data_IF_103593032214
#
_entry.id   IF_103593032214
#
_cell.length_a   1.000
_cell.length_b   1.000
_cell.length_c   1.000
_cell.angle_alpha   90.00
_cell.angle_beta   90.00
_cell.angle_gamma   90.00
#
_symmetry.space_group_name_H-M   'P 1'
#
loop_
_entity.id
_entity.type
_entity.pdbx_description
1 polymer ?
#
# COMPACT_ATOMS: atom_id res chain seq x y z
N UNK A 1 11.55 3.69 22.26
CA UNK A 1 11.78 4.46 21.14
C UNK A 1 11.02 4.71 20.49
N UNK A 2 11.07 5.79 20.18
CA UNK A 2 9.98 6.22 19.10
C UNK A 2 9.51 5.16 17.66
N UNK A 3 8.72 4.70 17.51
CA UNK A 3 8.27 3.94 16.60
C UNK A 3 9.21 4.47 15.36
N UNK A 4 9.72 3.53 14.50
CA UNK A 4 10.30 4.02 13.26
C UNK A 4 9.55 4.54 12.27
N UNK A 5 9.30 5.40 11.55
CA UNK A 5 8.60 6.24 10.66
C UNK A 5 8.13 4.76 9.33
N UNK A 6 6.88 4.86 8.88
CA UNK A 6 6.92 4.41 7.78
C UNK A 6 6.56 4.86 6.08
N UNK A 7 7.50 4.92 5.46
CA UNK A 7 7.96 5.72 4.08
C UNK A 7 6.62 4.99 2.98
N UNK A 8 5.96 6.53 2.88
CA UNK A 8 5.17 5.70 1.87
C UNK A 8 5.10 6.07 0.28
N UNK A 9 6.44 5.65 -0.40
CA UNK A 9 6.66 5.86 -1.87
C UNK A 9 4.88 6.08 -3.00
N UNK A 10 4.98 7.20 -3.46
CA UNK A 10 3.81 7.54 -4.06
C UNK A 10 2.57 8.29 -3.28
N UNK A 11 3.18 8.36 -2.20
CA UNK A 11 2.51 9.04 -0.93
C UNK A 11 1.74 10.05 -1.32
N UNK A 12 2.07 10.57 -2.46
CA UNK A 12 0.88 12.10 -3.28
C UNK A 12 -0.30 11.22 -4.00
N UNK A 13 -0.58 10.33 -4.21
CA UNK A 13 -1.70 9.88 -4.90
C UNK A 13 -2.79 9.66 -3.55
N UNK A 14 -3.65 9.15 -4.02
CA UNK A 14 -5.06 9.15 -3.11
C UNK A 14 -4.95 7.82 -2.23
N UNK A 15 -4.47 6.49 -2.48
CA UNK A 15 -4.10 5.22 -1.71
C UNK A 15 -2.73 6.08 -0.51
N UNK A 16 -1.81 6.39 -1.39
CA UNK A 16 -0.33 6.71 -0.50
C UNK A 16 -1.33 7.99 0.49
N UNK A 17 -1.43 9.18 0.08
CA UNK A 17 -2.03 9.89 1.04
C UNK A 17 -3.47 9.56 2.00
N UNK A 18 -4.08 9.04 1.57
CA UNK A 18 -5.33 8.45 2.83
C UNK A 18 -4.24 7.45 3.73
N UNK A 19 -3.44 6.51 3.29
CA UNK A 19 -2.43 5.87 4.04
C UNK A 19 -1.76 6.61 4.84
N UNK A 20 -1.39 7.29 4.77
CA UNK A 20 -0.39 8.69 5.58
C UNK A 20 -1.46 9.04 6.81
N UNK A 21 -2.35 10.02 6.07
CA UNK A 21 -3.38 10.35 6.87
C UNK A 21 -4.34 9.30 8.24
N UNK A 22 -4.39 8.32 7.78
CA UNK A 22 -4.88 7.40 8.05
C UNK A 22 -3.79 6.86 10.16
N UNK A 23 -2.70 6.34 9.20
CA UNK A 23 -1.52 6.29 9.97
C UNK A 23 -1.17 7.01 11.16
N UNK A 24 -0.84 8.14 10.08
CA UNK A 24 -0.88 9.43 11.18
C UNK A 24 -1.88 9.65 12.25
N UNK A 25 -3.07 9.54 12.01
CA UNK A 25 -3.93 9.94 13.09
C UNK A 25 -4.08 9.15 13.96
N UNK A 26 -3.41 7.52 14.11
CA UNK A 26 -3.28 6.63 14.91
C UNK A 26 -1.71 6.41 15.67
N UNK A 27 -0.96 7.93 15.38
CA UNK A 27 -0.05 8.02 16.01
C UNK A 27 1.00 7.27 14.99
N UNK A 28 1.04 6.88 14.41
CA UNK A 28 2.32 6.44 13.54
C UNK A 28 3.08 7.29 12.68
N UNK A 29 4.54 7.61 13.05
CA UNK A 29 4.89 8.50 11.80
C UNK A 29 5.09 8.28 10.88
N UNK A 30 4.73 8.85 9.98
CA UNK A 30 4.79 8.86 7.86
C UNK A 30 5.93 9.76 7.64
N UNK A 31 6.36 9.57 6.47
CA UNK A 31 6.77 9.92 5.32
C UNK A 31 6.34 9.90 3.98
N UNK A 32 5.60 10.92 3.96
CA UNK A 32 5.17 10.97 2.21
C UNK A 32 6.24 11.12 1.43
N UNK A 33 6.36 10.14 0.92
CA UNK A 33 7.74 9.84 -0.48
C UNK A 33 6.78 10.57 -2.06
N UNK A 34 7.77 11.16 -2.40
CA UNK A 34 7.45 11.56 -4.19
C UNK A 34 8.56 11.82 -4.69
N UNK A 35 8.57 11.50 -6.42
CA UNK A 35 9.53 11.94 -7.18
C UNK A 35 9.92 13.04 -6.98
N UNK A 36 9.42 14.06 -6.57
CA UNK A 36 9.83 15.36 -6.27
C UNK A 36 9.94 16.37 -4.90
N UNK A 37 10.88 16.64 -4.48
CA UNK A 37 10.80 17.09 -2.98
C UNK A 37 9.68 18.04 -2.71
N UNK A 38 9.24 19.13 -3.84
CA UNK A 38 8.18 20.08 -3.08
C UNK A 38 6.60 19.52 -3.50
N UNK A 39 6.62 18.33 -3.82
CA UNK A 39 4.93 17.43 -4.24
C UNK A 39 5.15 16.84 -2.87
N UNK A 40 6.22 16.10 -2.47
CA UNK A 40 6.27 15.63 -1.12
C UNK A 40 6.01 16.58 -0.27
N UNK A 41 6.72 17.73 0.08
CA UNK A 41 6.75 19.05 1.12
C UNK A 41 5.14 19.51 1.60
N UNK A 42 4.71 19.96 -0.32
CA UNK A 42 3.38 20.16 0.05
C UNK A 42 2.06 19.16 0.40
N UNK A 43 2.19 18.06 -0.12
CA UNK A 43 1.34 16.75 0.69
C UNK A 43 1.65 16.73 1.91
N UNK A 44 2.56 16.47 2.49
CA UNK A 44 2.71 16.70 3.95
C UNK A 44 2.58 18.12 4.61
N UNK A 45 2.27 18.95 4.08
CA UNK A 45 1.63 20.29 4.69
C UNK A 45 -0.01 19.82 4.81
N UNK A 46 -0.60 19.37 3.42
CA UNK A 46 -1.58 19.52 3.73
C UNK A 46 -2.15 18.13 4.78
N UNK A 47 -1.58 17.54 4.99
CA UNK A 47 -1.79 16.05 5.79
C UNK A 47 -2.11 17.20 7.17
N UNK A 48 -1.04 17.55 7.94
CA UNK A 48 -0.76 18.46 9.12
C UNK A 48 -1.43 19.32 9.05
N UNK A 49 -2.02 19.83 8.43
CA UNK A 49 -3.32 20.33 7.74
C UNK A 49 -4.65 19.94 8.47
N UNK A 50 -4.74 18.41 8.25
CA UNK A 50 -6.03 17.48 8.77
C UNK A 50 -5.22 17.01 10.11
N UNK A 51 -4.22 16.51 10.17
CA UNK A 51 -4.30 16.00 11.54
C UNK A 51 -2.85 16.73 12.09
N UNK A 52 -3.08 18.19 13.08
CA UNK A 52 -1.89 18.59 13.29
C UNK A 52 -0.91 17.98 14.93
N UNK A 53 -1.44 17.32 14.76
CA UNK A 53 -0.37 16.08 16.23
C UNK A 53 -0.18 14.71 15.41
N UNK A 54 -0.31 14.89 14.38
CA UNK A 54 0.44 13.32 13.30
C UNK A 54 1.88 14.04 13.07
N UNK A 55 2.90 12.99 12.90
CA UNK A 55 4.19 13.23 12.76
C UNK A 55 4.76 12.97 11.12
N UNK A 56 4.51 13.82 10.51
CA UNK A 56 4.34 13.83 9.13
C UNK A 56 5.33 14.48 8.15
N UNK A 57 6.00 14.20 7.52
CA UNK A 57 7.10 14.45 7.08
C UNK A 57 7.32 14.02 5.33
N UNK A 58 7.36 15.33 4.75
CA UNK A 58 7.46 14.95 3.25
C UNK A 58 9.00 15.38 1.80
N UNK A 59 9.13 14.19 1.75
CA UNK A 59 10.98 13.69 1.21
C UNK A 59 10.55 13.37 -0.12
N UNK A 60 11.93 13.49 -0.79
CA UNK A 60 11.83 12.46 -1.89
C UNK A 60 12.17 10.73 -1.91
N UNK A 61 11.37 10.32 -2.87
CA UNK A 61 11.30 8.52 -2.13
C UNK A 61 12.66 7.76 -2.11
N UNK A 62 13.85 8.33 -2.62
CA UNK A 62 14.81 8.15 -2.21
C UNK A 62 15.68 8.44 -0.76
N UNK A 63 15.02 9.55 -0.06
CA UNK A 63 15.75 9.49 0.71
C UNK A 63 14.70 9.27 1.82
N UNK A 64 13.69 8.96 1.66
CA UNK A 64 12.48 8.76 2.50
C UNK A 64 12.70 7.17 2.81
N UNK A 65 13.23 6.39 1.86
CA UNK A 65 12.84 4.69 1.83
C UNK A 65 13.95 4.33 2.97
N UNK A 66 15.29 5.05 3.43
CA UNK A 66 16.20 4.28 3.99
C UNK A 66 15.88 4.35 5.40
N UNK A 67 14.40 5.16 5.65
CA UNK A 67 14.11 5.57 7.13
C UNK A 67 13.31 4.49 8.35
N UNK A 68 12.83 3.94 7.35
CA UNK A 68 11.44 2.87 7.37
C UNK A 68 12.24 1.49 7.45
N UNK A 69 11.66 0.39 8.31
CA UNK A 69 11.73 -1.11 8.10
C UNK A 69 10.83 -1.39 7.13
N UNK A 70 9.94 -0.84 7.33
CA UNK A 70 8.61 -1.13 5.81
C UNK A 70 8.26 -0.10 5.57
N UNK A 71 8.29 -0.11 3.97
CA UNK A 71 7.56 1.14 3.25
C UNK A 71 6.54 0.44 2.89
N UNK A 72 5.96 1.20 2.12
CA UNK A 72 4.82 1.24 1.03
C UNK A 72 4.75 1.87 0.00
N UNK A 73 4.66 0.71 -1.27
CA UNK A 73 5.05 1.46 -2.60
C UNK A 73 3.59 1.41 -2.96
N UNK A 74 2.65 2.48 -3.16
CA UNK A 74 1.52 3.09 -3.46
C UNK A 74 1.43 3.74 -4.63
N UNK A 75 2.17 3.59 -5.54
CA UNK A 75 2.37 4.31 -7.03
C UNK A 75 1.17 3.39 -8.03
N UNK A 76 0.73 3.64 -9.38
CA UNK A 76 0.40 3.30 -10.23
C UNK A 76 0.98 1.73 -10.90
N UNK A 77 0.94 0.81 -11.05
CA UNK A 77 1.41 -0.36 -11.80
C UNK A 77 2.19 0.35 -12.64
N UNK A 78 2.28 0.90 -13.94
CA UNK A 78 2.74 1.25 -14.93
C UNK A 78 3.79 1.95 -14.23
N UNK A 79 4.16 2.40 -13.43
CA UNK A 79 5.40 3.53 -12.28
C UNK A 79 6.44 2.53 -11.19
N UNK A 80 5.46 1.30 -11.40
CA UNK A 80 6.77 0.03 -10.19
C UNK A 80 7.67 -0.04 -10.98
N UNK A 81 7.96 -0.34 -11.42
CA UNK A 81 9.25 -0.85 -12.39
C UNK A 81 10.23 0.03 -12.32
N UNK A 82 9.61 1.69 -12.94
CA UNK A 82 10.81 2.74 -12.77
C UNK A 82 11.13 2.74 -11.65
N UNK A 83 10.11 3.07 -10.54
CA UNK A 83 10.49 3.57 -9.22
C UNK A 83 10.93 1.99 -8.46
N UNK A 84 10.82 0.89 -8.71
CA UNK A 84 12.21 -0.25 -7.76
C UNK A 84 13.13 -0.28 -8.52
N UNK A 85 13.75 0.42 -9.87
CA UNK A 85 14.58 0.31 -10.32
C UNK A 85 15.48 1.81 -9.79
N UNK A 86 14.96 2.84 -9.79
CA UNK A 86 15.86 4.30 -8.69
C UNK A 86 15.81 3.99 -7.41
N UNK A 87 14.92 3.02 -6.44
CA UNK A 87 15.60 2.81 -5.44
C UNK A 87 15.93 1.53 -4.70
N UNK A 88 16.70 0.57 -5.95
CA UNK A 88 17.31 -0.16 -5.39
C UNK A 88 18.32 -0.64 -4.94
N UNK A 89 19.00 0.89 -4.55
CA UNK A 89 20.22 1.21 -4.22
C UNK A 89 20.15 1.82 -2.81
N UNK A 90 18.92 2.15 -2.81
CA UNK A 90 18.73 3.11 -1.18
C UNK A 90 17.92 1.93 -0.42
N UNK A 91 17.24 0.74 -1.20
CA UNK A 91 16.49 -0.24 -0.18
C UNK A 91 17.38 -1.19 0.28
N UNK A 92 17.44 -1.28 1.48
CA UNK A 92 18.36 -2.39 2.60
C UNK A 92 17.83 -4.24 2.97
N UNK A 93 18.61 -4.58 2.90
CA UNK A 93 18.56 -6.03 3.56
C UNK A 93 17.83 -6.24 4.67
N UNK A 94 16.48 -6.73 5.33
CA UNK A 94 16.05 -6.97 5.74
C UNK A 94 14.86 -5.68 5.92
N UNK A 95 14.77 -4.70 5.24
CA UNK A 95 13.30 -4.00 5.16
C UNK A 95 12.54 -4.76 4.47
N UNK A 96 10.83 -4.55 4.52
CA UNK A 96 10.15 -4.99 3.82
C UNK A 96 9.40 -4.05 2.75
N UNK A 97 9.37 -4.34 1.77
CA UNK A 97 8.21 -3.44 0.51
C UNK A 97 6.65 -4.08 0.86
N UNK A 98 6.24 -3.33 1.14
CA UNK A 98 4.61 -3.44 0.93
C UNK A 98 4.13 -3.30 -0.28
N UNK A 99 3.76 -3.86 -1.73
CA UNK A 99 2.98 -3.25 -2.90
C UNK A 99 1.80 -3.29 -2.89
N UNK A 100 1.55 -2.39 -3.26
CA UNK A 100 0.11 -2.45 -2.92
C UNK A 100 -0.53 -1.91 -5.02
N UNK A 101 0.84 -2.18 -5.81
CA UNK A 101 0.23 -2.14 -7.51
C UNK A 101 -0.80 -3.07 -8.05
N UNK A 102 -1.51 -2.80 -8.85
CA UNK A 102 -2.72 -3.97 -9.34
C UNK A 102 -2.14 -3.82 -11.06
N UNK A 103 -2.27 -4.33 -11.91
CA UNK A 103 -1.70 -4.47 -13.31
C UNK A 103 -3.26 -3.91 -13.86
N UNK A 104 -3.67 -3.22 -13.43
CA UNK A 104 -4.75 -2.48 -14.68
C UNK A 104 -4.43 -2.46 -15.86
N UNK A 105 -5.60 -2.15 -16.96
CA UNK A 105 -5.60 -2.13 -18.05
C UNK A 105 -5.37 -0.46 -18.07
N UNK A 106 -6.01 0.50 -17.65
CA UNK A 106 -5.80 1.44 -17.09
C UNK A 106 -4.57 2.05 -17.29
N UNK A 107 -3.43 1.19 -17.28
CA UNK A 107 -2.15 1.73 -16.98
C UNK A 107 -1.65 2.02 -18.31
N UNK A 108 -2.40 1.36 -19.62
CA UNK A 108 -1.77 1.74 -20.80
C UNK A 108 -3.04 1.43 -21.86
N UNK A 109 -3.74 2.87 -21.32
CA UNK A 109 -5.43 3.28 -22.53
C UNK A 109 -5.86 2.60 -21.91
N UNK A 110 -6.69 1.22 -21.47
CA UNK A 110 -7.30 0.16 -21.38
C UNK A 110 -8.61 0.39 -20.40
N UNK A 111 -9.18 -0.55 -20.04
CA UNK A 111 -10.36 -0.19 -19.17
C UNK A 111 -9.56 -1.02 -17.86
N UNK A 112 -10.14 -0.16 -16.89
CA UNK A 112 -10.23 -0.04 -15.34
C UNK A 112 -10.31 -1.60 -14.82
N UNK A 113 -11.88 -1.89 -15.42
CA UNK A 113 -11.76 -3.44 -15.06
C UNK A 113 -10.98 -4.40 -15.44
N UNK A 114 -9.94 -4.74 -16.18
CA UNK A 114 -9.60 -5.50 -17.41
C UNK A 114 -8.01 -5.63 -16.55
N UNK A 115 -7.69 -6.93 -16.39
CA UNK A 115 -6.41 -6.98 -15.40
C UNK A 115 -5.57 -7.25 -16.85
N UNK A 116 -3.87 -6.58 -16.95
CA UNK A 116 -3.03 -6.96 -17.76
C UNK A 116 -2.12 -8.65 -17.00
N UNK A 117 -1.69 -9.36 -17.73
CA UNK A 117 -0.64 -10.45 -17.56
C UNK A 117 0.56 -9.70 -17.10
N UNK A 118 1.08 -9.97 -15.95
CA UNK A 118 2.41 -9.73 -15.64
C UNK A 118 3.00 -11.29 -15.78
N UNK A 119 4.09 -11.45 -16.40
CA UNK A 119 4.86 -12.57 -16.99
C UNK A 119 5.34 -13.42 -15.52
N UNK A 120 5.80 -13.18 -14.55
CA UNK A 120 5.80 -12.96 -13.13
C UNK A 120 4.66 -13.81 -12.52
N UNK A 121 3.65 -13.54 -12.95
CA UNK A 121 2.39 -14.23 -12.25
C UNK A 121 1.49 -12.81 -11.40
N UNK A 122 1.85 -12.05 -10.58
CA UNK A 122 1.79 -11.02 -10.18
C UNK A 122 2.73 -9.52 -9.97
N UNK A 123 2.07 -8.28 -10.13
CA UNK A 123 2.96 -7.02 -9.66
C UNK A 123 3.32 -7.88 -8.69
N UNK A 124 3.27 -8.23 -7.16
CA UNK A 124 3.83 -8.24 -6.50
C UNK A 124 5.03 -8.99 -6.62
N UNK A 125 5.07 -10.38 -6.92
CA UNK A 125 5.95 -11.42 -7.96
C UNK A 125 7.37 -10.86 -8.54
N UNK A 126 6.52 -9.57 -9.12
CA UNK A 126 7.49 -8.91 -10.26
C UNK A 126 8.05 -7.91 -9.59
N UNK A 127 7.78 -7.26 -8.26
CA UNK A 127 8.12 -6.53 -7.16
C UNK A 127 9.46 -7.40 -6.60
N UNK A 128 8.98 -8.41 -6.27
CA UNK A 128 10.14 -9.51 -5.76
C UNK A 128 11.48 -9.94 -6.49
N UNK A 129 11.31 -9.95 -7.62
CA UNK A 129 12.31 -9.93 -8.74
C UNK A 129 13.16 -8.82 -8.73
N UNK A 130 12.34 -7.45 -8.84
CA UNK A 130 13.14 -6.41 -8.80
C UNK A 130 13.86 -5.86 -7.88
N UNK A 131 13.46 -5.77 -6.83
CA UNK A 131 14.28 -5.48 -5.38
C UNK A 131 15.58 -6.08 -4.59
N UNK A 132 16.29 -5.89 -4.26
CA UNK A 132 17.83 -6.01 -4.14
C UNK A 132 17.67 -7.79 -3.13
N UNK A 133 18.25 -8.02 -2.82
CA UNK A 133 18.61 -9.57 -2.09
C UNK A 133 18.23 -8.88 -0.88
N UNK A 134 17.51 -9.78 -0.07
CA UNK A 134 17.08 -9.37 1.59
C UNK A 134 16.23 -8.68 1.37
N UNK A 135 15.60 -7.97 0.71
CA UNK A 135 14.01 -7.13 0.88
C UNK A 135 13.00 -8.44 0.97
N UNK A 136 11.89 -8.39 1.60
CA UNK A 136 11.07 -9.15 1.59
C UNK A 136 10.12 -8.09 1.14
N UNK A 137 9.45 -8.79 -0.26
CA UNK A 137 7.88 -8.14 -0.87
C UNK A 137 6.44 -8.62 -0.08
N UNK A 138 5.34 -7.56 0.34
CA UNK A 138 4.47 -8.21 0.43
C UNK A 138 3.47 -7.56 0.21
N UNK A 139 2.67 -8.25 -0.45
CA UNK A 139 1.19 -7.90 -1.12
C UNK A 139 0.14 -7.33 -0.36
N UNK A 140 -0.37 -6.09 -0.19
CA UNK A 140 -1.55 -5.86 0.36
C UNK A 140 -2.18 -4.31 0.52
N UNK A 141 -3.15 -4.18 0.40
CA UNK A 141 -4.31 -2.91 0.23
C UNK A 141 -4.77 -3.08 -0.98
N UNK A 142 -5.29 -3.51 -1.88
CA UNK A 142 -5.37 -3.59 -3.24
C UNK A 142 -6.91 -3.72 -3.63
N UNK A 143 -7.46 -3.76 -2.01
CA UNK A 143 -9.08 -3.58 -2.41
C UNK A 143 -9.60 -2.66 -1.74
N UNK A 144 -8.63 -1.89 -0.91
CA UNK A 144 -9.34 -0.79 -0.28
C UNK A 144 -9.29 0.69 -1.05
N UNK A 145 -9.91 1.25 -1.33
CA UNK A 145 -10.57 2.38 -2.06
C UNK A 145 -9.83 3.31 -1.14
N UNK A 146 -8.54 4.60 -2.41
CA UNK A 146 -7.95 5.16 -1.69
C UNK A 146 -9.03 6.88 -1.57
N UNK A 147 -10.00 7.08 -1.81
CA UNK A 147 -10.64 7.82 -1.88
C UNK A 147 -11.60 7.52 -0.34
N UNK A 148 -12.07 6.38 -0.16
CA UNK A 148 -12.32 6.25 1.58
C UNK A 148 -11.62 6.64 2.85
N UNK A 149 -9.76 5.78 2.13
CA UNK A 149 -8.97 6.49 3.25
C UNK A 149 -8.53 7.93 3.85
N UNK A 150 -8.57 8.62 1.75
CA UNK A 150 -8.67 9.93 2.31
C UNK A 150 -9.77 11.15 3.05
N UNK A 151 -10.86 10.52 3.05
CA UNK A 151 -12.28 10.87 3.86
C UNK A 151 -12.00 10.09 5.36
N UNK A 152 -11.78 11.07 6.16
CA UNK A 152 -11.46 10.56 7.45
C UNK A 152 -12.92 10.67 8.30
N UNK A 153 -13.84 11.33 7.88
CA UNK A 153 -14.65 10.85 8.49
C UNK A 153 -15.87 9.45 7.91
N UNK A 154 -15.30 8.86 7.05
CA UNK A 154 -15.95 7.72 6.46
C UNK A 154 -15.32 6.53 7.49
N UNK A 155 -16.33 5.77 7.96
CA UNK A 155 -15.94 4.37 8.68
C UNK A 155 -15.49 3.51 7.82
N UNK A 156 -14.26 2.98 8.26
CA UNK A 156 -13.70 1.45 7.60
C UNK A 156 -14.11 0.68 8.16
N UNK A 157 -14.70 -0.32 7.14
CA UNK A 157 -15.15 -1.94 7.72
C UNK A 157 -14.62 -2.93 6.46
N UNK A 158 -13.20 -3.23 6.40
CA UNK A 158 -12.97 -4.23 5.34
C UNK A 158 -11.98 -4.84 5.75
N UNK A 159 -11.68 -6.37 5.23
CA UNK A 159 -10.44 -7.09 4.88
C UNK A 159 -9.38 -6.31 3.66
N UNK A 160 -8.54 -6.36 4.86
CA UNK A 160 -6.55 -6.43 4.31
C UNK A 160 -6.44 -7.66 4.01
N UNK A 161 -6.62 -8.38 2.69
CA UNK A 161 -5.79 -9.53 2.52
C UNK A 161 -4.34 -9.48 1.99
N UNK A 162 -3.41 -9.85 2.72
CA UNK A 162 -1.95 -9.76 3.00
C UNK A 162 -1.47 -11.39 2.34
N UNK A 163 -0.52 -10.89 1.07
CA UNK A 163 0.11 -12.53 0.85
C UNK A 163 1.69 -12.08 0.92
N UNK A 164 2.28 -13.36 1.00
CA UNK A 164 3.46 -12.96 1.33
C UNK A 164 4.56 -14.42 2.22
N UNK A 165 5.75 -14.76 1.36
CA UNK A 165 6.47 -16.32 2.25
C UNK A 165 6.87 -16.36 3.17
N UNK A 166 6.61 -15.30 4.10
CA UNK A 166 7.28 -15.21 5.20
C UNK A 166 6.31 -14.73 6.26
N UNK A 167 6.41 -15.55 7.36
CA UNK A 167 5.32 -15.43 8.13
C UNK A 167 5.36 -13.95 9.02
N UNK A 168 6.68 -13.60 9.77
CA UNK A 168 7.16 -12.37 10.35
C UNK A 168 6.92 -11.01 9.68
N UNK A 169 7.35 -10.67 8.37
CA UNK A 169 7.15 -9.91 7.48
C UNK A 169 5.80 -9.13 7.31
N UNK A 170 4.65 -10.50 7.19
CA UNK A 170 3.01 -10.44 7.18
C UNK A 170 2.56 -10.07 8.25
N UNK A 171 3.73 -10.32 9.56
CA UNK A 171 2.57 -9.97 10.76
C UNK A 171 3.01 -8.32 10.77
N UNK A 172 4.76 -8.51 10.78
CA UNK A 172 4.67 -7.05 10.56
C UNK A 172 3.79 -5.98 10.01
N UNK A 173 3.45 -6.40 8.82
CA UNK A 173 2.46 -5.52 7.88
C UNK A 173 1.12 -5.30 8.55
N UNK A 174 0.64 -6.67 9.05
CA UNK A 174 -0.19 -6.74 9.86
C UNK A 174 -1.00 -5.80 10.95
N UNK A 175 0.13 -5.69 11.82
CA UNK A 175 0.25 -4.62 13.05
C UNK A 175 0.52 -3.39 12.54
N UNK A 176 0.70 -2.89 11.89
CA UNK A 176 0.80 -1.60 11.17
C UNK A 176 -1.07 -1.41 10.60
N UNK A 177 -1.30 -2.22 9.63
CA UNK A 177 -2.74 -2.11 9.59
C UNK A 177 -3.75 -2.22 10.50
N UNK A 178 -3.23 -3.26 11.16
CA UNK A 178 -4.78 -2.90 12.58
C UNK A 178 -4.33 -1.40 13.37
N UNK A 179 -3.75 -0.81 13.07
CA UNK A 179 -3.78 0.73 13.77
C UNK A 179 -4.97 1.46 13.07
N UNK A 180 -5.41 1.14 12.30
CA UNK A 180 -6.23 2.01 11.37
C UNK A 180 -7.40 1.45 11.77
N UNK A 181 -8.47 2.33 12.34
CA UNK A 181 -9.90 1.56 12.80
C UNK A 181 -10.80 1.00 11.37
N UNK A 182 -11.08 -0.03 11.98
CA UNK A 182 -11.63 -0.87 10.62
C UNK A 182 -11.29 -1.08 9.36
N UNK A 183 -10.00 -1.20 9.30
CA UNK A 183 -9.19 -2.80 8.88
C UNK A 183 -8.80 -3.53 9.81
N UNK A 184 -9.38 -4.40 8.86
CA UNK A 184 -8.91 -5.74 9.55
C UNK A 184 -7.92 -6.68 8.77
N UNK A 185 -5.95 -7.17 8.71
CA UNK A 185 -5.26 -8.07 7.61
C UNK A 185 -6.15 -9.34 8.11
N UNK A 186 -5.64 -9.97 7.15
CA UNK A 186 -6.03 -11.14 7.00
C UNK A 186 -5.09 -11.58 6.08
N UNK A 187 -4.20 -12.90 6.58
CA UNK A 187 -3.53 -13.67 5.82
C UNK A 187 -4.31 -14.80 4.75
N UNK A 188 -3.74 -14.15 3.66
CA UNK A 188 -4.32 -14.33 2.28
C UNK A 188 -3.13 -15.62 1.77
N UNK A 189 -2.13 -16.03 2.23
CA UNK A 189 -1.20 -17.04 1.98
C UNK A 189 0.09 -16.66 1.46
N UNK A 190 0.81 -17.59 0.63
CA UNK A 190 1.78 -17.23 -0.26
C UNK A 190 2.09 -15.76 -1.20
N UNK A 191 2.93 -14.90 -1.59
CA UNK A 191 3.34 -14.72 -2.30
C UNK A 191 2.45 -14.38 -4.04
N UNK A 192 2.77 -16.08 -4.46
CA UNK A 192 1.66 -16.22 -5.55
C UNK A 192 0.34 -16.33 -5.39
N UNK A 193 -0.43 -15.94 -4.08
CA UNK A 193 -1.71 -16.11 -4.58
C UNK A 193 -2.20 -14.34 -4.36
N UNK A 194 -1.11 -13.63 -4.61
CA UNK A 194 -1.06 -11.96 -4.80
C UNK A 194 -1.94 -11.93 -5.83
N UNK A 195 -1.84 -12.86 -7.24
CA UNK A 195 -2.76 -12.55 -8.40
C UNK A 195 -4.01 -12.64 -8.35
N UNK A 196 -4.34 -13.18 -7.11
CA UNK A 196 -6.04 -13.57 -6.95
C UNK A 196 -6.33 -12.31 -6.20
N UNK A 197 -5.71 -11.96 -5.19
CA UNK A 197 -6.11 -10.52 -4.34
C UNK A 197 -6.06 -9.36 -5.77
N UNK A 198 -5.50 -9.32 -6.53
CA UNK A 198 -5.24 -8.10 -7.58
C UNK A 198 -6.11 -8.05 -8.60
N UNK A 199 -6.97 -9.29 -8.82
CA UNK A 199 -7.89 -9.69 -9.49
C UNK A 199 -9.29 -8.98 -8.99
N UNK A 200 -9.25 -9.27 -7.32
CA UNK A 200 -10.14 -8.45 -6.51
C UNK A 200 -10.65 -6.73 -7.16
N UNK A 201 -9.82 -6.03 -7.16
CA UNK A 201 -9.39 -5.02 -7.84
C UNK A 201 -10.13 -4.31 -8.79
N UNK A 202 -9.98 -4.69 -9.88
CA UNK A 202 -11.17 -4.37 -11.05
C UNK A 202 -12.36 -5.15 -11.02
N UNK A 203 -12.84 -6.35 -9.75
CA UNK A 203 -14.18 -6.80 -9.98
C UNK A 203 -14.63 -5.72 -8.75
N UNK A 204 -14.08 -5.00 -7.81
CA UNK A 204 -14.29 -4.16 -7.04
C UNK A 204 -15.03 -2.90 -8.08
N UNK A 205 -13.86 -2.52 -9.08
CA UNK A 205 -14.04 -1.13 -9.66
C UNK A 205 -15.41 -1.36 -10.31
N UNK A 206 -15.84 -2.64 -10.88
CA UNK A 206 -17.09 -2.64 -11.54
C UNK A 206 -17.98 -2.77 -10.70
N UNK A 207 -18.38 -3.10 -9.58
CA UNK A 207 -19.41 -3.41 -8.53
C UNK A 207 -19.75 -1.70 -8.54
N UNK A 208 -18.51 -1.19 -7.64
CA UNK A 208 -18.80 0.19 -7.60
C UNK A 208 -19.28 1.07 -8.44
N UNK A 209 -18.67 0.85 -9.56
CA UNK A 209 -19.11 1.99 -10.70
C UNK A 209 -21.21 1.65 -10.99
N UNK A 210 -21.24 0.30 -10.57
CA UNK A 210 -22.61 0.06 -11.54
C UNK A 210 -23.65 0.20 -10.19
N UNK A 211 -23.20 0.15 -9.08
CA UNK A 211 -23.87 0.66 -7.61
C UNK A 211 -23.88 1.86 -7.27
N UNK A 212 -22.99 2.82 -8.07
CA UNK A 212 -22.54 3.94 -7.24
C UNK A 212 -22.10 3.77 -5.41
N UNK A 213 -21.86 3.26 -5.74
CA UNK A 213 -21.34 2.77 -3.71
C UNK A 213 -19.43 2.50 -3.50
N UNK A 214 -19.07 2.72 -2.11
CA UNK A 214 -17.57 1.98 -2.50
C UNK A 214 -17.49 1.08 -1.62
N UNK A 215 -17.69 -0.26 -2.14
CA UNK A 215 -17.71 -1.53 -1.37
C UNK A 215 -16.34 -1.73 -1.74
N UNK A 216 -16.15 -2.53 -0.17
CA UNK A 216 -14.91 -3.35 0.21
C UNK A 216 -14.81 -4.69 0.29
N UNK A 217 -14.23 -5.67 0.90
CA UNK A 217 -14.20 -7.01 0.83
C UNK A 217 -13.98 -7.40 2.80
N UNK A 218 -15.15 -8.14 3.12
CA UNK A 218 -15.09 -8.96 4.14
C UNK A 218 -15.34 -10.38 4.25
N UNK A 219 -15.04 -11.00 5.06
CA UNK A 219 -14.50 -12.23 5.19
C UNK A 219 -15.99 -12.87 5.86
N UNK A 220 -16.85 -13.37 5.64
CA UNK A 220 -17.54 -13.95 6.86
C UNK A 220 -16.69 -15.33 7.70
N UNK A 221 -17.37 -15.71 8.42
CA UNK A 221 -17.14 -16.91 8.68
C UNK A 221 -15.55 -16.96 9.82
N UNK A 222 -14.69 -15.77 9.30
CA UNK A 222 -13.37 -15.52 10.02
C UNK A 222 -13.06 -14.79 10.73
N UNK A 223 -13.51 -15.12 12.48
CA UNK A 223 -13.57 -14.41 13.26
C UNK A 223 -12.16 -13.80 13.67
N UNK A 224 -11.22 -14.91 13.79
CA UNK A 224 -9.90 -14.48 14.21
C UNK A 224 -8.57 -14.96 13.01
N UNK A 225 -8.08 -14.25 12.46
CA UNK A 225 -7.03 -14.51 11.42
C UNK A 225 -5.84 -15.15 11.89
N UNK A 226 -5.08 -16.25 10.99
CA UNK A 226 -4.05 -16.53 11.24
C UNK A 226 -3.08 -16.47 11.15
N UNK A 227 -1.60 -16.42 11.60
CA UNK A 227 -0.88 -15.73 11.19
C UNK A 227 0.27 -16.95 11.20
#
# INVERSE_FOLDING_TARGET
MSPSPIPIVGGTGALGFGLALRLARAGVPVIIGSRGADRAREAASKARERIPEGEIQGLENAEAVPRGEVVFLTVPFRAQSENLTNLREVLRPGQILVDATVPLAAAISGRATRLLGVPQGSAAEQAQEMVPDGVTVISALHTVAGHALTDLDHELDEDVLICGDSRDPKRAVADIIEKIPGLRPVNAGALETARLVEGLTPLLISINARNKVTAGITLSGLDEPRW
#
